data_IF_858702261484
#
_entry.id   IF_858702261484
#
_cell.length_a   1.000
_cell.length_b   1.000
_cell.length_c   1.000
_cell.angle_alpha   90.00
_cell.angle_beta   90.00
_cell.angle_gamma   90.00
#
_symmetry.space_group_name_H-M   'P 1'
#
loop_
_entity.id
_entity.type
_entity.pdbx_description
1 polymer ?
#
# COMPACT_ATOMS: atom_id res chain seq x y z
N UNK A 1 -25.43 -3.48 -9.52
CA UNK A 1 -23.92 -3.11 -8.74
C UNK A 1 -23.63 -4.70 -9.41
N UNK A 2 -22.73 -4.77 -10.31
CA UNK A 2 -22.18 -6.29 -10.97
C UNK A 2 -20.90 -6.19 -10.10
N UNK A 3 -20.90 -7.16 -8.96
CA UNK A 3 -19.34 -7.14 -8.25
C UNK A 3 -18.53 -7.97 -8.60
N UNK A 4 -17.63 -7.68 -9.06
CA UNK A 4 -16.26 -8.37 -10.09
C UNK A 4 -15.88 -8.48 -8.85
N UNK A 5 -16.43 -9.79 -8.31
CA UNK A 5 -15.61 -11.10 -7.55
C UNK A 5 -14.35 -11.57 -7.72
N UNK A 6 -14.08 -11.94 -8.61
CA UNK A 6 -13.19 -12.34 -8.76
C UNK A 6 -11.41 -11.63 -8.95
N UNK A 7 -11.76 -10.10 -9.54
CA UNK A 7 -10.60 -9.23 -9.25
C UNK A 7 -11.01 -8.85 -7.69
N UNK A 8 -11.76 -8.31 -6.89
CA UNK A 8 -11.81 -8.42 -5.38
C UNK A 8 -11.48 -9.33 -5.02
N UNK A 9 -11.40 -10.80 -4.89
CA UNK A 9 -10.83 -11.47 -4.54
C UNK A 9 -9.47 -11.93 -4.47
N UNK A 10 -8.55 -11.52 -5.96
CA UNK A 10 -7.29 -11.58 -6.45
C UNK A 10 -6.59 -9.96 -5.60
N UNK A 11 -7.20 -9.26 -5.83
CA UNK A 11 -7.02 -7.84 -4.73
C UNK A 11 -6.71 -8.12 -3.53
N UNK A 12 -7.99 -8.76 -2.65
CA UNK A 12 -7.83 -9.03 -1.16
C UNK A 12 -6.50 -9.73 -0.71
N UNK A 13 -6.75 -10.97 -1.61
CA UNK A 13 -5.67 -11.63 -1.14
C UNK A 13 -4.60 -11.88 -1.41
N UNK A 14 -4.30 -10.52 -2.27
CA UNK A 14 -2.49 -10.07 -2.80
C UNK A 14 -2.25 -9.32 -1.65
N UNK A 15 -2.82 -8.69 -1.11
CA UNK A 15 -2.60 -7.54 0.14
C UNK A 15 -2.43 -9.05 1.25
N UNK A 16 -3.75 -9.30 1.47
CA UNK A 16 -3.17 -10.32 2.59
C UNK A 16 -1.76 -11.37 2.58
N UNK A 17 -1.33 -11.48 1.14
CA UNK A 17 -0.45 -12.48 1.29
C UNK A 17 0.95 -11.14 1.25
N UNK A 18 0.80 -9.93 1.29
CA UNK A 18 1.96 -9.21 1.35
C UNK A 18 1.88 -8.80 3.22
N UNK A 19 0.85 -8.05 3.78
CA UNK A 19 0.43 -8.15 4.97
C UNK A 19 1.16 -9.46 5.76
N UNK A 20 0.58 -10.58 5.52
CA UNK A 20 0.97 -11.86 6.49
C UNK A 20 2.04 -12.50 6.35
N UNK A 21 2.63 -11.97 4.61
CA UNK A 21 3.91 -13.05 4.37
C UNK A 21 5.03 -11.65 4.72
N UNK A 22 5.01 -10.67 4.82
CA UNK A 22 5.84 -9.50 5.81
C UNK A 22 5.91 -9.62 7.23
N UNK A 23 4.76 -9.74 7.74
CA UNK A 23 4.36 -10.12 9.24
C UNK A 23 5.25 -11.62 9.80
N UNK A 24 5.13 -12.48 9.22
CA UNK A 24 6.04 -13.62 9.17
C UNK A 24 7.38 -13.80 8.58
N UNK A 25 7.66 -13.24 7.91
CA UNK A 25 8.82 -13.05 7.54
C UNK A 25 10.16 -11.95 8.71
N UNK A 26 9.35 -11.07 9.14
CA UNK A 26 9.68 -9.93 10.09
C UNK A 26 9.50 -10.82 11.77
N UNK A 27 8.56 -11.85 11.97
CA UNK A 27 8.69 -12.70 13.50
C UNK A 27 9.02 -14.10 13.62
N UNK A 28 7.97 -14.87 12.23
CA UNK A 28 9.20 -16.58 12.06
C UNK A 28 10.07 -16.53 11.51
N UNK A 29 10.47 -16.04 10.49
CA UNK A 29 11.76 -16.42 9.70
C UNK A 29 12.81 -15.89 10.08
N UNK A 30 13.01 -14.51 10.42
CA UNK A 30 13.94 -13.86 10.83
C UNK A 30 14.15 -13.98 12.85
N UNK A 31 13.08 -14.61 13.63
CA UNK A 31 13.38 -15.22 14.62
C UNK A 31 13.74 -16.29 14.58
N UNK A 32 13.57 -17.23 13.99
CA UNK A 32 14.24 -18.37 13.99
C UNK A 32 14.86 -18.58 13.21
N UNK A 33 15.73 -17.86 12.23
CA UNK A 33 17.08 -17.87 12.08
C UNK A 33 18.24 -17.07 13.04
N UNK A 34 17.78 -16.35 13.56
CA UNK A 34 18.27 -15.89 14.91
C UNK A 34 18.68 -16.55 15.42
N UNK A 35 18.27 -18.12 15.87
CA UNK A 35 18.90 -19.20 16.77
C UNK A 35 19.76 -19.95 16.57
N UNK A 36 20.18 -19.90 15.18
CA UNK A 36 21.64 -20.29 14.52
C UNK A 36 22.57 -20.67 15.52
N UNK A 37 23.56 -21.21 15.70
CA UNK A 37 24.28 -21.26 16.23
C UNK A 37 26.08 -20.17 15.52
N UNK A 38 25.82 -20.11 14.25
CA UNK A 38 26.54 -19.33 13.44
C UNK A 38 26.34 -18.70 12.96
N UNK A 39 26.93 -17.52 13.55
CA UNK A 39 26.56 -16.32 13.14
C UNK A 39 26.70 -15.79 11.36
N UNK A 40 27.45 -16.39 10.81
CA UNK A 40 27.25 -16.27 9.27
C UNK A 40 25.65 -16.91 9.06
N UNK A 41 25.71 -18.07 9.77
CA UNK A 41 24.10 -18.58 8.87
C UNK A 41 22.98 -18.27 9.48
N UNK A 42 22.78 -17.45 10.29
CA UNK A 42 21.52 -16.30 10.57
C UNK A 42 21.49 -15.48 9.68
N UNK A 43 22.53 -14.93 8.97
CA UNK A 43 21.86 -13.91 8.17
C UNK A 43 21.76 -14.97 6.87
N UNK A 44 22.63 -15.67 6.72
CA UNK A 44 22.51 -16.78 5.45
C UNK A 44 21.05 -17.82 5.35
N UNK A 45 20.28 -17.73 6.36
CA UNK A 45 19.24 -18.50 6.66
C UNK A 45 17.83 -17.26 6.13
N UNK A 46 18.09 -16.74 7.18
CA UNK A 46 16.47 -15.22 6.72
C UNK A 46 16.95 -14.84 5.49
N UNK A 47 18.04 -14.67 4.91
CA UNK A 47 18.38 -14.17 3.00
C UNK A 47 17.74 -15.07 2.45
N UNK A 48 17.83 -16.46 2.76
CA UNK A 48 17.47 -17.60 2.15
C UNK A 48 16.01 -17.95 2.22
N UNK A 49 15.27 -17.58 3.46
CA UNK A 49 14.21 -17.03 3.44
C UNK A 49 13.34 -16.21 2.43
N UNK A 50 13.83 -15.46 2.80
CA UNK A 50 13.19 -14.26 1.50
C UNK A 50 13.40 -14.20 0.17
N UNK A 51 14.59 -14.64 -0.10
CA UNK A 51 14.71 -14.96 -1.56
C UNK A 51 13.63 -16.23 -2.48
N UNK A 52 12.92 -17.15 -1.41
CA UNK A 52 12.15 -17.97 -1.61
C UNK A 52 10.82 -17.14 -1.82
N UNK A 53 10.30 -16.57 -1.10
CA UNK A 53 9.63 -15.25 -0.92
C UNK A 53 9.81 -14.20 -1.91
N UNK A 54 10.45 -13.78 -2.38
CA UNK A 54 10.52 -13.10 -2.98
C UNK A 54 9.39 -12.42 -4.49
N UNK A 55 9.79 -13.68 -5.20
CA UNK A 55 8.44 -14.45 -6.13
C UNK A 55 7.57 -14.28 -6.16
N UNK A 56 7.02 -14.72 -4.83
CA UNK A 56 5.49 -14.92 -4.43
C UNK A 56 4.88 -13.25 -4.01
N UNK A 57 5.91 -12.60 -3.40
CA UNK A 57 5.54 -10.96 -3.31
C UNK A 57 5.65 -10.04 -4.32
N UNK A 58 6.38 -10.29 -5.74
CA UNK A 58 6.08 -10.23 -6.71
C UNK A 58 5.08 -9.99 -7.69
N UNK A 59 4.49 -11.60 -7.25
CA UNK A 59 3.37 -11.91 -8.14
C UNK A 59 2.10 -11.51 -7.37
N UNK A 60 2.43 -11.68 -5.96
CA UNK A 60 1.09 -11.15 -5.55
C UNK A 60 1.13 -9.37 -5.76
N UNK A 61 2.10 -8.33 -5.46
CA UNK A 61 2.13 -7.01 -5.74
C UNK A 61 1.68 -6.51 -7.92
N UNK A 62 1.85 -7.75 -8.77
CA UNK A 62 1.54 -7.46 -9.85
C UNK A 62 0.15 -7.17 -10.18
N UNK A 63 -0.27 -8.85 -9.23
CA UNK A 63 -2.16 -9.26 -9.38
C UNK A 63 -2.85 -7.91 -8.31
N UNK A 64 -2.19 -7.41 -7.26
CA UNK A 64 -3.07 -6.61 -6.68
C UNK A 64 -2.92 -5.56 -7.84
N UNK A 65 -2.48 -4.40 -7.97
CA UNK A 65 -1.96 -3.20 -8.96
C UNK A 65 -3.24 -3.60 -10.26
N UNK A 66 -3.15 -4.95 -10.77
CA UNK A 66 -3.31 -5.27 -12.32
C UNK A 66 -5.33 -5.47 -11.73
N UNK A 67 -5.34 -6.60 -10.67
CA UNK A 67 -7.08 -6.08 -10.50
C UNK A 67 -7.61 -5.26 -10.12
N UNK A 68 -6.94 -4.06 -9.30
CA UNK A 68 -7.07 -2.44 -9.29
C UNK A 68 -7.68 -2.17 -10.13
N UNK A 69 -7.67 -2.05 -11.51
CA UNK A 69 -7.87 -1.50 -12.34
C UNK A 69 -9.00 -1.74 -13.05
N UNK A 70 -9.49 -3.20 -12.95
CA UNK A 70 -11.09 -3.39 -13.28
C UNK A 70 -11.93 -2.67 -12.01
N UNK A 71 -11.81 -2.98 -10.95
CA UNK A 71 -12.31 -2.45 -9.75
C UNK A 71 -12.66 -0.82 -9.75
N UNK A 72 -11.82 0.03 -10.27
CA UNK A 72 -11.86 1.32 -10.45
C UNK A 72 -12.53 1.93 -11.59
N UNK A 73 -12.65 1.20 -12.70
CA UNK A 73 -13.87 0.96 -14.04
C UNK A 73 -15.04 0.82 -13.67
N UNK A 74 -15.28 -0.27 -12.63
CA UNK A 74 -16.19 -0.79 -12.08
C UNK A 74 -17.55 0.16 -11.07
N UNK A 75 -16.20 0.65 -10.74
CA UNK A 75 -16.39 2.15 -9.55
C UNK A 75 -16.63 3.41 -9.84
N UNK A 76 -16.47 3.86 -11.11
CA UNK A 76 -16.50 4.73 -11.97
C UNK A 76 -17.20 5.87 -11.62
N UNK A 77 -18.85 5.63 -11.91
CA UNK A 77 -20.01 6.00 -11.06
C UNK A 77 -19.59 6.77 -9.73
N UNK A 78 -19.05 5.97 -8.59
CA UNK A 78 -18.87 6.19 -7.57
C UNK A 78 -18.04 7.40 -7.08
N UNK A 79 -17.32 6.84 -8.03
CA UNK A 79 -15.72 8.16 -8.24
C UNK A 79 -16.34 9.53 -8.22
N UNK A 80 -17.20 9.47 -9.12
CA UNK A 80 -17.00 10.83 -9.22
C UNK A 80 -18.57 11.49 -8.55
N UNK A 81 -19.52 10.58 -8.26
CA UNK A 81 -21.14 11.00 -7.57
C UNK A 81 -21.08 10.69 -6.37
N UNK A 82 -20.15 9.66 -5.36
CA UNK A 82 -20.02 9.18 -3.66
C UNK A 82 -18.94 10.67 -3.66
N UNK A 83 -19.83 11.17 -2.35
CA UNK A 83 -18.67 11.72 -1.67
C UNK A 83 -17.73 11.05 -0.72
N UNK A 84 -16.35 11.51 -0.96
CA UNK A 84 -15.36 11.00 -0.54
C UNK A 84 -14.60 10.32 -1.13
N UNK A 85 -15.24 9.08 -1.82
CA UNK A 85 -14.91 7.99 -2.72
C UNK A 85 -13.29 8.22 -3.50
N UNK A 86 -13.60 8.93 -3.97
CA UNK A 86 -11.88 9.83 -5.19
C UNK A 86 -10.81 10.27 -3.97
N UNK A 87 -11.12 10.75 -3.16
CA UNK A 87 -10.21 11.30 -2.31
C UNK A 87 -9.73 9.83 -1.45
N UNK A 88 -10.36 8.56 -0.89
CA UNK A 88 -9.89 7.57 -0.52
C UNK A 88 -9.26 6.64 -1.49
N UNK A 89 -9.53 6.45 -2.66
CA UNK A 89 -8.82 5.74 -3.48
C UNK A 89 -7.66 6.12 -4.04
N UNK A 90 -7.51 8.08 -4.20
CA UNK A 90 -6.13 8.62 -4.26
C UNK A 90 -5.49 8.20 -2.80
N UNK A 91 -5.68 8.31 -1.70
CA UNK A 91 -5.03 8.44 -0.51
C UNK A 91 -4.54 6.74 -0.64
N UNK A 92 -5.55 5.69 -0.71
CA UNK A 92 -5.37 4.17 -0.73
C UNK A 92 -4.19 4.10 -2.08
N UNK A 93 -4.21 4.56 -2.98
CA UNK A 93 -3.28 4.39 -4.00
C UNK A 93 -1.90 5.14 -3.73
N UNK A 94 -1.73 6.34 -2.71
CA UNK A 94 -0.46 6.79 -2.42
C UNK A 94 -0.21 5.70 -1.63
N UNK A 95 -0.77 5.31 -0.46
CA UNK A 95 -0.16 4.58 0.49
C UNK A 95 0.49 3.10 -0.27
N UNK A 96 -0.42 2.62 -0.96
CA UNK A 96 0.14 0.87 -1.79
C UNK A 96 1.82 1.49 -2.54
N UNK A 97 1.96 2.21 -3.26
CA UNK A 97 2.83 2.97 -4.11
C UNK A 97 3.91 2.72 -3.12
N UNK A 98 3.67 4.02 -2.18
CA UNK A 98 4.63 4.09 -1.09
C UNK A 98 4.98 2.89 -0.49
N UNK A 99 4.08 1.89 0.00
CA UNK A 99 4.33 0.48 0.83
C UNK A 99 5.21 -0.18 -0.21
N UNK A 100 4.60 -0.08 -1.85
CA UNK A 100 5.59 -0.70 -2.39
C UNK A 100 7.06 -0.65 -2.64
N UNK A 101 7.40 0.76 -2.82
CA UNK A 101 8.51 1.41 -2.78
C UNK A 101 9.65 1.20 -1.54
N UNK A 102 8.82 1.00 -0.31
CA UNK A 102 9.40 0.50 1.19
C UNK A 102 9.74 -0.72 1.00
N UNK A 103 9.05 -1.61 0.21
CA UNK A 103 9.20 -2.87 0.49
C UNK A 103 10.40 -3.62 -0.64
N UNK A 104 10.36 -2.63 -1.95
CA UNK A 104 11.80 -2.69 -2.79
C UNK A 104 12.86 -2.68 -2.22
N UNK A 105 12.89 -1.37 -1.36
CA UNK A 105 13.82 -0.67 -0.98
C UNK A 105 14.49 -1.48 -0.02
N UNK A 106 13.54 -2.43 1.32
CA UNK A 106 14.07 -3.61 1.80
C UNK A 106 14.80 -4.59 1.09
N UNK A 107 14.13 -5.26 0.11
CA UNK A 107 14.47 -6.32 -0.67
C UNK A 107 15.76 -5.87 -0.91
N UNK A 108 16.30 -4.66 -1.48
CA UNK A 108 17.52 -3.74 -1.79
C UNK A 108 18.53 -4.61 -0.69
N UNK A 109 18.53 -3.95 0.68
CA UNK A 109 19.27 -3.79 1.65
C UNK A 109 19.21 -5.32 1.90
N UNK A 110 18.23 -6.15 1.68
CA UNK A 110 18.38 -8.04 2.02
C UNK A 110 19.11 -8.37 1.27
N UNK A 111 19.03 -8.22 0.20
CA UNK A 111 20.24 -8.41 -1.20
C UNK A 111 21.85 -8.17 -0.45
N UNK A 112 21.97 -6.75 -0.16
CA UNK A 112 23.42 -6.15 0.53
C UNK A 112 23.88 -7.28 1.67
N UNK A 113 22.89 -6.83 2.54
CA UNK A 113 23.38 -8.11 4.01
C UNK A 113 23.24 -9.26 3.40
N UNK A 114 22.94 -10.38 2.45
CA UNK A 114 23.13 -11.52 1.92
C UNK A 114 24.63 -11.59 1.51
N UNK A 115 25.16 -10.53 0.41
CA UNK A 115 26.19 -10.40 0.06
C UNK A 115 27.50 -10.59 1.41
N UNK A 116 26.86 -9.71 1.84
CA UNK A 116 27.90 -9.60 3.36
C UNK A 116 27.95 -10.92 4.53
N UNK A 117 26.40 -11.54 4.60
CA UNK A 117 26.53 -12.81 5.24
C UNK A 117 27.28 -13.52 5.76
N UNK A 118 29.00 -13.58 4.93
CA UNK A 118 30.30 -14.50 5.67
C UNK A 118 30.77 -14.06 6.78
N UNK A 119 30.47 -12.44 6.99
CA UNK A 119 30.91 -11.61 8.21
C UNK A 119 30.39 -12.02 9.30
N UNK A 120 29.26 -12.80 9.43
CA UNK A 120 28.55 -12.99 10.62
C UNK A 120 27.80 -11.51 11.40
N UNK A 121 26.14 -12.44 11.91
CA UNK A 121 25.65 -11.10 12.62
C UNK A 121 25.31 -11.85 14.05
N UNK A 122 24.43 -10.82 14.57
CA UNK A 122 23.88 -11.08 16.17
C UNK A 122 22.46 -12.08 15.81
N UNK A 123 21.89 -11.28 14.48
CA UNK A 123 20.63 -11.71 14.08
C UNK A 123 20.32 -11.57 12.46
N UNK A 124 18.98 -11.30 12.01
CA UNK A 124 18.96 -11.05 11.04
C UNK A 124 19.08 -9.69 10.37
N UNK A 125 18.36 -9.20 11.74
CA UNK A 125 18.72 -7.25 11.52
C UNK A 125 19.13 -6.63 12.28
N UNK A 126 19.84 -7.52 13.74
CA UNK A 126 20.91 -6.99 14.31
C UNK A 126 22.79 -7.01 14.36
N UNK A 127 23.41 -6.24 14.02
CA UNK A 127 24.64 -6.48 13.55
C UNK A 127 25.09 -6.98 14.56
N UNK A 128 26.50 -7.70 14.21
CA UNK A 128 26.84 -8.40 15.54
C UNK A 128 28.15 -7.06 15.43
N UNK A 129 29.19 -7.95 16.73
CA UNK A 129 29.78 -6.58 17.21
C UNK A 129 31.13 -6.43 16.19
N UNK A 130 31.51 -7.87 15.72
CA UNK A 130 32.71 -7.43 13.96
C UNK A 130 32.25 -7.02 12.85
N UNK A 131 30.81 -6.68 12.55
CA UNK A 131 30.18 -6.35 11.37
C UNK A 131 31.13 -5.16 10.91
N UNK A 132 30.90 -5.22 9.35
CA UNK A 132 31.62 -3.90 8.56
C UNK A 132 30.68 -2.76 8.99
N UNK A 133 30.80 -1.82 8.74
CA UNK A 133 29.78 -0.53 9.09
C UNK A 133 29.05 -0.33 7.65
N UNK A 134 29.17 -1.09 6.53
CA UNK A 134 28.35 -1.38 5.60
C UNK A 134 26.89 -2.28 6.00
N UNK A 135 27.56 -3.62 6.42
CA UNK A 135 26.21 -4.10 6.79
C UNK A 135 25.74 -4.30 8.44
N UNK A 136 26.08 -3.42 8.92
CA UNK A 136 25.78 -2.71 9.99
C UNK A 136 24.72 -1.85 9.82
N UNK A 137 24.86 -0.82 8.80
CA UNK A 137 23.89 0.52 8.33
C UNK A 137 22.68 -0.70 7.92
N UNK A 138 23.18 -1.55 6.58
CA UNK A 138 22.06 -2.18 5.98
C UNK A 138 21.32 -3.06 6.83
N UNK A 139 21.62 -3.67 8.00
CA UNK A 139 20.52 -4.22 8.78
C UNK A 139 20.02 -3.25 9.98
N UNK A 140 20.70 -2.39 10.57
CA UNK A 140 20.02 -1.54 10.77
C UNK A 140 18.45 -0.18 10.52
N UNK A 141 18.72 -0.43 9.38
CA UNK A 141 17.72 -0.11 7.88
C UNK A 141 16.41 -1.26 8.08
N UNK A 142 16.96 -2.47 7.65
CA UNK A 142 15.67 -3.54 7.45
C UNK A 142 15.01 -3.79 9.05
N UNK A 143 15.87 -3.56 9.98
CA UNK A 143 15.51 -3.68 11.30
C UNK A 143 14.08 -2.73 11.92
N UNK A 144 14.02 -1.23 10.69
CA UNK A 144 13.04 -0.58 10.98
C UNK A 144 12.16 -0.87 9.85
N UNK A 145 12.38 -0.72 8.42
CA UNK A 145 11.53 -1.38 7.52
C UNK A 145 10.93 -2.83 7.78
N UNK A 146 11.33 -3.84 8.26
CA UNK A 146 10.48 -5.39 8.66
C UNK A 146 9.21 -4.96 9.00
N UNK A 147 9.27 -3.69 9.89
CA UNK A 147 8.05 -3.60 10.34
C UNK A 147 7.24 -2.07 9.43
N UNK A 148 7.94 -1.56 9.01
CA UNK A 148 7.30 -0.66 8.02
C UNK A 148 6.19 -1.39 6.95
N UNK A 149 6.93 -2.16 6.92
CA UNK A 149 6.44 -3.04 5.59
C UNK A 149 4.60 -3.92 5.91
N UNK A 150 4.96 -4.55 6.81
CA UNK A 150 3.24 -4.84 7.34
C UNK A 150 2.49 -3.66 7.79
N UNK A 151 2.76 -2.61 7.96
CA UNK A 151 2.30 -1.55 8.69
C UNK A 151 1.90 -0.90 7.67
N UNK A 152 2.49 -0.93 6.06
CA UNK A 152 1.80 -0.47 5.07
C UNK A 152 0.71 -1.31 4.73
N UNK A 153 1.25 -2.17 4.12
CA UNK A 153 0.06 -3.77 3.85
C UNK A 153 -1.23 -3.83 4.63
N UNK A 154 -0.92 -3.82 5.98
CA UNK A 154 -2.28 -3.84 6.87
C UNK A 154 -3.02 -2.57 6.44
N UNK A 155 -2.39 -1.25 6.43
CA UNK A 155 -3.26 0.00 5.75
C UNK A 155 -3.80 0.10 5.01
N UNK A 156 -3.18 -0.67 4.02
CA UNK A 156 -3.73 -0.87 2.75
C UNK A 156 -5.14 -1.69 2.32
N UNK A 157 -5.42 -2.66 3.70
CA UNK A 157 -6.69 -3.65 4.00
C UNK A 157 -7.45 -2.63 4.53
N UNK A 158 -6.81 -2.14 5.93
CA UNK A 158 -7.71 -1.26 6.01
C UNK A 158 -8.93 -0.26 5.64
N UNK A 159 -7.95 0.32 4.37
CA UNK A 159 -8.63 1.78 3.46
C UNK A 159 -9.27 0.67 2.38
N UNK A 160 -9.11 -0.40 1.98
CA UNK A 160 -10.04 -1.81 1.66
C UNK A 160 -11.35 -1.87 1.95
N UNK A 161 -11.10 -2.14 3.70
CA UNK A 161 -12.13 -2.92 4.44
C UNK A 161 -13.51 -1.06 4.42
N UNK A 162 -12.89 -0.08 4.46
CA UNK A 162 -13.58 1.29 4.64
C UNK A 162 -14.24 1.36 3.28
N UNK A 163 -13.34 1.27 2.14
CA UNK A 163 -14.29 1.17 0.38
C UNK A 163 -15.44 0.02 0.35
N UNK A 164 -15.05 -1.01 1.48
CA UNK A 164 -16.41 -1.83 1.01
C UNK A 164 -17.20 -1.26 2.18
N UNK A 165 -16.78 -0.63 3.32
CA UNK A 165 -18.10 0.22 4.42
C UNK A 165 -18.91 0.58 2.97
N UNK A 166 -18.28 2.16 2.68
CA UNK A 166 -18.91 2.88 1.58
C UNK A 166 -19.74 2.39 0.40
N UNK A 167 -19.44 0.78 0.67
CA UNK A 167 -20.23 -0.06 -0.50
C UNK A 167 -21.65 -0.24 -0.53
N UNK A 168 -21.70 0.11 0.68
CA UNK A 168 -23.27 -0.28 1.54
C UNK A 168 -24.02 0.54 1.05
N UNK A 169 -24.92 0.10 0.81
CA UNK A 169 -26.62 0.84 -0.20
C UNK A 169 -26.61 2.03 0.46
N UNK A 170 -26.89 2.26 2.00
CA UNK A 170 -27.34 3.48 2.47
C UNK A 170 -25.78 4.61 2.51
N UNK A 171 -25.01 3.87 2.65
CA UNK A 171 -24.07 5.02 2.57
C UNK A 171 -23.30 5.21 1.16
N UNK A 172 -23.96 4.60 0.14
CA UNK A 172 -23.81 5.04 -0.98
C UNK A 172 -25.05 5.98 -1.30
N UNK A 173 -26.13 5.77 -0.89
CA UNK A 173 -27.13 6.88 -0.77
C UNK A 173 -26.95 8.33 -0.03
N UNK A 174 -26.78 8.15 1.73
CA UNK A 174 -26.07 9.42 1.95
C UNK A 174 -24.84 10.12 1.12
N UNK A 175 -23.77 9.15 0.67
CA UNK A 175 -22.84 10.12 0.08
C UNK A 175 -22.98 10.79 -1.50
N UNK A 176 -24.11 10.40 -1.57
CA UNK A 176 -24.31 10.84 -2.86
C UNK A 176 -25.44 12.50 -2.67
N UNK A 177 -26.34 12.27 -2.34
CA UNK A 177 -26.71 13.08 -1.26
C UNK A 177 -26.06 14.17 -0.79
N UNK A 178 -25.15 13.74 -0.02
CA UNK A 178 -24.13 14.68 0.68
C UNK A 178 -23.30 15.32 -0.71
N UNK A 179 -23.22 14.64 -1.79
CA UNK A 179 -22.10 15.03 -2.95
C UNK A 179 -23.38 16.27 -3.67
N UNK A 180 -24.63 16.17 -4.03
CA UNK A 180 -25.24 16.87 -4.12
C UNK A 180 -25.70 18.03 -3.53
N UNK A 181 -25.85 18.02 -1.84
CA UNK A 181 -25.90 19.12 -1.17
C UNK A 181 -24.59 20.09 -1.48
N UNK A 182 -23.19 19.62 -1.35
CA UNK A 182 -22.13 20.16 -1.69
C UNK A 182 -22.11 21.13 -3.01
N UNK A 183 -22.68 20.24 -4.22
CA UNK A 183 -22.64 20.75 -5.59
C UNK A 183 -23.68 22.08 -5.47
N UNK A 184 -25.28 22.25 -4.82
CA UNK A 184 -25.94 23.23 -4.60
C UNK A 184 -25.69 24.36 -3.97
N UNK A 185 -24.69 23.91 -2.99
CA UNK A 185 -24.30 25.38 -2.10
C UNK A 185 -23.28 26.18 -3.00
N UNK A 186 -22.15 25.26 -3.61
CA UNK A 186 -21.05 25.66 -4.56
C UNK A 186 -21.76 26.38 -5.45
N UNK A 187 -23.04 26.12 -6.51
CA UNK A 187 -23.86 26.98 -7.92
C UNK A 187 -24.15 28.16 -6.88
N UNK A 188 -24.79 27.96 -5.78
CA UNK A 188 -25.57 29.50 -4.70
C UNK A 188 -24.43 30.07 -4.82
N UNK A 189 -23.22 29.75 -4.35
CA UNK A 189 -22.42 31.01 -4.08
C UNK A 189 -21.74 31.75 -5.34
N UNK A 190 -21.30 30.30 -6.31
CA UNK A 190 -21.33 31.28 -7.94
C UNK A 190 -22.10 31.89 -8.25
N UNK A 191 -23.62 32.07 -8.52
CA UNK A 191 -24.28 32.63 -8.77
C UNK A 191 -24.48 33.82 -7.92
N UNK A 192 -24.07 33.84 -6.53
CA UNK A 192 -24.44 34.96 -5.55
C UNK A 192 -22.88 35.96 -6.43
N UNK A 193 -21.95 35.25 -6.73
CA UNK A 193 -20.73 36.09 -6.89
C UNK A 193 -20.85 36.58 -7.72
N UNK A 194 -21.24 35.96 -8.85
CA UNK A 194 -21.90 36.52 -10.57
C UNK A 194 -22.96 37.67 -10.43
N UNK A 195 -23.65 37.77 -9.72
CA UNK A 195 -24.56 38.47 -9.46
C UNK A 195 -23.96 39.97 -8.78
N UNK A 196 -22.84 40.00 -7.78
CA UNK A 196 -22.21 41.14 -7.39
C UNK A 196 -20.75 41.53 -8.39
N UNK A 197 -20.84 41.03 -9.61
CA UNK A 197 -19.98 41.39 -10.41
C UNK A 197 -18.07 40.68 -9.88
N UNK A 198 -18.34 40.16 -9.14
CA UNK A 198 -17.38 39.70 -8.61
C UNK A 198 -16.53 38.26 -9.23
N UNK A 199 -15.58 37.86 -9.64
CA UNK A 199 -14.59 37.08 -10.61
C UNK A 199 -14.93 35.87 -9.77
N UNK A 200 -15.72 35.01 -9.84
CA UNK A 200 -15.79 33.76 -9.44
C UNK A 200 -14.70 32.46 -9.03
N UNK A 201 -14.95 32.07 -7.65
CA UNK A 201 -13.21 31.29 -7.31
C UNK A 201 -12.97 30.34 -8.47
N UNK A 202 -11.40 30.22 -8.99
CA UNK A 202 -11.39 29.85 -10.11
C UNK A 202 -11.30 28.10 -9.60
N UNK A 203 -11.86 27.28 -10.32
CA UNK A 203 -11.75 26.39 -10.46
C UNK A 203 -10.50 25.35 -9.92
N UNK A 204 -10.51 24.77 -8.87
CA UNK A 204 -9.45 23.77 -8.80
C UNK A 204 -10.05 23.07 -9.67
N UNK A 205 -9.17 22.90 -11.01
CA UNK A 205 -9.40 21.74 -12.05
C UNK A 205 -9.21 20.15 -11.54
N UNK A 206 -10.22 19.45 -11.03
CA UNK A 206 -10.14 18.03 -11.00
C UNK A 206 -9.42 17.43 -12.04
N UNK A 207 -8.26 16.48 -11.94
CA UNK A 207 -7.85 16.45 -13.39
C UNK A 207 -8.94 15.22 -13.24
N UNK A 208 -9.29 15.17 -14.67
CA UNK A 208 -10.00 14.38 -15.49
C UNK A 208 -9.02 13.23 -16.41
N UNK A 209 -8.68 12.62 -16.34
CA UNK A 209 -7.87 11.53 -17.07
C UNK A 209 -8.15 11.16 -18.44
N UNK A 210 -10.19 11.06 -18.52
CA UNK A 210 -10.52 10.37 -19.58
C UNK A 210 -11.15 11.02 -19.72
N UNK A 211 -10.93 12.36 -21.05
CA UNK A 211 -12.17 13.02 -22.07
C UNK A 211 -11.78 12.09 -23.27
N UNK A 212 -12.22 10.96 -23.55
CA UNK A 212 -12.24 10.04 -24.83
C UNK A 212 -12.79 10.77 -26.08
N UNK A 213 -12.31 11.57 -27.31
CA UNK A 213 -12.82 11.40 -28.58
C UNK A 213 -13.57 10.99 -29.26
#
# INVERSE_FOLDING_TARGET
>A
MSGNLIARSIHDLTAGAWFGGSLMGAVGLNGAAAEARDAAERTRLSSLGWKRWAPVQMGAFLAHLGSGVPLIIDNSRRLTEQHGVMRLTVYKTIVTLTGAAVTAYAGMLGRKVEMLSPEGAEGATEPGPTSSEELAKAQKQLKVLQWMVPVFAGWVMVLGAKEGEMQRVENVALGMKKRNGIRGLINMARMEAAGLGLAAPTQIRAWSPFRRR
#
